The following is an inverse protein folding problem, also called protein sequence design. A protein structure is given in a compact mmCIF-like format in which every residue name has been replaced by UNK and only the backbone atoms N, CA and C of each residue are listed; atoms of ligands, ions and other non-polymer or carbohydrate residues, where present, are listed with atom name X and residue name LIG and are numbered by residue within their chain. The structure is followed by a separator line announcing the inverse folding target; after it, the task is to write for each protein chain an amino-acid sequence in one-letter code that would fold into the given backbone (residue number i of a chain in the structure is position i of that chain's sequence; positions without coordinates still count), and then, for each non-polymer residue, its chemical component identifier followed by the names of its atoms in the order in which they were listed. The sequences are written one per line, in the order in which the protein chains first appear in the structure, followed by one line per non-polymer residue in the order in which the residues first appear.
data_IF_162846929833
#
_entry.id   IF_162846929833
#
_cell.length_a   1.000
_cell.length_b   1.000
_cell.length_c   1.000
_cell.angle_alpha   90.00
_cell.angle_beta   90.00
_cell.angle_gamma   90.00
#
_symmetry.space_group_name_H-M   'P 1'
#
loop_
_entity.id
_entity.type
_entity.pdbx_description
1 polymer ?
#
# COMPACT_ATOMS: atom_id res chain seq x y z
N UNK A 1 -11.22 -10.19 10.53
CA UNK A 1 -11.95 -8.87 9.54
C UNK A 1 -11.45 -7.37 10.38
N UNK A 2 -10.98 -6.94 9.45
CA UNK A 2 -11.12 -4.91 10.05
C UNK A 2 -11.74 -4.03 9.80
N UNK A 3 -12.71 -4.28 9.96
CA UNK A 3 -14.04 -2.89 9.36
C UNK A 3 -13.10 -1.53 10.51
N UNK A 4 -12.63 -1.45 11.33
CA UNK A 4 -11.84 -0.89 12.08
C UNK A 4 -10.80 -0.11 11.18
N UNK A 5 -10.11 -0.99 9.81
CA UNK A 5 -8.73 -0.51 9.65
C UNK A 5 -9.26 0.01 8.62
N UNK A 6 -10.40 -0.83 7.60
CA UNK A 6 -11.15 0.20 6.43
C UNK A 6 -11.12 1.98 7.07
N UNK A 7 -12.14 1.93 8.23
CA UNK A 7 -12.18 3.02 8.48
C UNK A 7 -11.18 3.96 8.77
N UNK A 8 -10.37 3.91 9.08
CA UNK A 8 -8.93 4.45 9.47
C UNK A 8 -8.14 4.82 7.88
N UNK A 9 -8.37 3.97 6.95
CA UNK A 9 -8.16 4.25 6.05
C UNK A 9 -8.72 5.63 5.17
N UNK A 10 -10.08 5.70 5.37
CA UNK A 10 -11.32 6.04 4.89
C UNK A 10 -11.00 7.62 5.41
N UNK A 11 -10.75 7.58 6.57
CA UNK A 11 -10.57 8.49 7.69
C UNK A 11 -9.33 9.13 6.74
N UNK A 12 -8.56 8.47 6.73
CA UNK A 12 -6.91 9.30 6.17
C UNK A 12 -6.77 10.18 5.26
N UNK A 13 -8.05 9.04 4.16
CA UNK A 13 -7.92 9.56 2.56
C UNK A 13 -8.90 10.68 2.76
N UNK A 14 -9.62 11.08 3.32
CA UNK A 14 -10.30 12.10 3.76
C UNK A 14 -9.73 13.48 3.88
N UNK A 15 -8.89 13.07 4.55
CA UNK A 15 -7.97 14.71 5.71
C UNK A 15 -7.30 15.64 4.36
N UNK A 16 -7.35 14.61 3.33
CA UNK A 16 -6.85 15.70 2.31
C UNK A 16 -5.35 16.19 2.68
N UNK A 17 -4.30 15.53 2.18
CA UNK A 17 -2.82 16.09 2.35
C UNK A 17 -1.98 16.03 1.31
N UNK A 18 -0.56 15.52 1.47
CA UNK A 18 0.46 15.55 0.83
C UNK A 18 0.52 13.51 0.48
N UNK A 19 0.32 13.46 -0.63
CA UNK A 19 -0.14 11.75 -1.31
C UNK A 19 0.87 11.23 -0.48
N UNK A 20 2.43 11.60 -0.26
CA UNK A 20 3.41 11.03 0.49
C UNK A 20 2.87 10.45 1.95
N UNK A 21 2.29 11.34 2.86
CA UNK A 21 1.53 11.24 3.43
C UNK A 21 0.35 10.55 4.57
N UNK A 22 -0.35 10.55 3.41
CA UNK A 22 -1.61 9.87 3.04
C UNK A 22 -1.11 8.07 3.01
N UNK A 23 -0.66 7.93 1.91
CA UNK A 23 -0.44 6.76 1.86
C UNK A 23 0.82 5.90 3.08
N UNK A 24 1.70 6.84 3.54
CA UNK A 24 2.42 6.15 4.85
C UNK A 24 1.57 5.83 5.70
N UNK A 25 0.26 7.13 6.40
CA UNK A 25 -0.86 6.46 7.12
C UNK A 25 -1.41 5.69 6.76
N UNK A 26 -1.79 5.30 5.64
CA UNK A 26 -2.51 4.20 4.74
C UNK A 26 -1.71 2.65 5.67
N UNK A 27 -0.41 2.68 5.31
CA UNK A 27 -0.28 1.08 5.28
C UNK A 27 0.40 1.29 6.87
N UNK A 28 0.86 2.38 7.64
CA UNK A 28 1.03 2.06 9.01
C UNK A 28 -0.81 1.54 9.94
N UNK A 29 -1.87 2.25 9.67
CA UNK A 29 -3.22 1.73 9.89
C UNK A 29 -3.48 0.19 9.57
N UNK A 30 -3.20 -0.22 8.46
CA UNK A 30 -2.94 -1.60 8.08
C UNK A 30 -2.26 -2.49 9.26
N UNK A 31 -1.15 -2.14 9.42
CA UNK A 31 0.07 -3.05 10.33
C UNK A 31 -0.76 -2.58 11.76
N UNK A 32 -1.13 -1.53 12.04
CA UNK A 32 -1.55 -1.13 13.63
C UNK A 32 -3.36 -1.75 13.73
N UNK A 33 -4.02 -1.67 12.88
CA UNK A 33 -5.31 -2.02 13.22
C UNK A 33 -5.59 -3.23 11.74
N UNK A 34 -5.46 -3.21 11.20
CA UNK A 34 -5.47 -4.41 9.80
C UNK A 34 -4.80 -6.17 10.71
N UNK A 35 -4.17 -5.83 11.59
CA UNK A 35 -2.97 -7.63 11.55
C UNK A 35 -1.82 -7.62 10.85
N UNK A 36 -1.77 -6.99 9.74
CA UNK A 36 -0.95 -7.06 9.30
C UNK A 36 0.96 -6.55 9.90
N UNK A 37 1.54 -7.72 9.48
CA UNK A 37 3.10 -7.84 10.32
C UNK A 37 3.63 -6.55 9.46
N UNK A 38 3.24 -6.32 7.91
CA UNK A 38 3.70 -5.50 6.68
C UNK A 38 3.32 -4.84 6.26
N UNK A 39 3.34 -4.20 5.49
CA UNK A 39 2.09 -3.56 4.37
C UNK A 39 3.24 -2.51 3.69
N UNK A 40 2.87 -2.19 2.57
CA UNK A 40 4.02 -1.53 1.38
C UNK A 40 3.04 -1.31 0.41
N UNK A 41 3.51 -0.28 -0.57
CA UNK A 41 3.47 0.23 -1.83
C UNK A 41 4.20 0.39 -2.77
N UNK A 42 4.16 -0.79 -3.45
CA UNK A 42 5.09 -0.31 -5.17
C UNK A 42 4.83 0.54 -6.16
N UNK A 43 5.40 1.45 -6.07
CA UNK A 43 5.36 1.95 -7.46
C UNK A 43 5.58 1.44 -8.97
N UNK A 44 5.11 1.31 -9.71
CA UNK A 44 5.28 1.03 -11.48
C UNK A 44 5.78 2.48 -11.97
N UNK A 45 7.46 2.27 -11.97
CA UNK A 45 8.75 3.31 -12.82
C UNK A 45 8.91 2.98 -13.79
N UNK A 46 9.09 3.20 -15.22
CA UNK A 46 9.75 2.64 -16.30
C UNK A 46 9.55 1.39 -16.34
N UNK A 47 8.00 0.61 -16.04
CA UNK A 47 8.06 -0.96 -15.78
C UNK A 47 9.14 -1.58 -14.78
N UNK A 48 9.47 -1.02 -14.08
CA UNK A 48 9.81 -1.73 -12.80
C UNK A 48 8.86 -1.25 -11.62
N UNK A 49 8.86 -2.02 -10.67
CA UNK A 49 7.95 -2.32 -9.60
C UNK A 49 9.03 -1.59 -8.31
N UNK A 50 8.89 -0.09 -7.52
CA UNK A 50 9.83 0.41 -6.86
C UNK A 50 9.22 0.64 -5.88
N UNK A 51 10.04 0.52 -4.27
CA UNK A 51 9.65 0.37 -3.49
C UNK A 51 9.26 1.69 -2.69
N UNK A 52 7.79 2.26 -2.31
CA UNK A 52 7.45 3.41 -1.96
C UNK A 52 7.23 3.43 0.06
N UNK A 53 6.01 3.81 0.52
CA UNK A 53 5.65 3.66 1.79
C UNK A 53 5.33 2.34 2.14
N UNK A 54 5.89 1.98 3.67
CA UNK A 54 6.27 0.65 4.16
C UNK A 54 6.22 1.05 5.43
N UNK A 55 5.09 -0.27 6.59
CA UNK A 55 5.25 -0.01 7.44
C UNK A 55 5.33 -1.81 7.75
N UNK A 56 6.13 -1.43 9.30
CA UNK A 56 5.79 -3.51 10.21
C UNK A 56 7.59 -3.72 9.86
N UNK A 57 7.52 -5.16 10.17
CA UNK A 57 8.22 -6.26 9.46
C UNK A 57 7.57 -7.22 8.33
N UNK A 58 8.33 -7.35 7.52
CA UNK A 58 8.93 -8.08 6.55
C UNK A 58 8.71 -9.19 6.47
N UNK A 59 7.70 -10.33 6.15
CA UNK A 59 7.48 -11.83 5.97
C UNK A 59 7.51 -12.27 5.07
N UNK A 60 8.52 -12.22 3.84
CA UNK A 60 7.95 -12.66 2.41
C UNK A 60 7.22 -14.05 2.27
N UNK A 61 7.40 -14.97 3.51
CA UNK A 61 6.16 -15.80 3.17
C UNK A 61 5.38 -16.30 3.49
N UNK A 62 4.53 -15.41 3.99
CA UNK A 62 2.76 -14.51 4.14
C UNK A 62 2.77 -13.66 3.28
N UNK A 63 3.29 -13.33 1.86
CA UNK A 63 3.02 -12.23 1.41
C UNK A 63 1.75 -12.13 0.21
N UNK A 64 1.08 -11.76 0.58
CA UNK A 64 -0.24 -11.12 -0.19
C UNK A 64 -0.33 -10.16 -1.10
N UNK A 65 -0.18 -9.58 -2.67
CA UNK A 65 0.16 -9.02 -3.86
C UNK A 65 -1.44 -8.55 -4.46
N UNK A 66 -1.44 -7.49 -4.20
CA UNK A 66 -2.50 -6.72 -4.81
C UNK A 66 -2.28 -5.75 -5.96
N UNK A 67 -2.67 -5.42 -7.25
CA UNK A 67 -2.18 -4.62 -7.90
C UNK A 67 -3.30 -3.46 -7.63
N UNK A 68 -2.73 -2.30 -8.04
CA UNK A 68 -3.76 -1.21 -7.49
C UNK A 68 -3.46 -0.85 -9.41
N UNK A 69 -4.73 -0.32 -10.04
CA UNK A 69 -4.92 0.17 -11.33
C UNK A 69 -5.95 1.41 -10.88
N UNK A 70 -5.59 2.23 -11.95
CA UNK A 70 -5.98 3.46 -11.83
C UNK A 70 -6.66 3.33 -13.98
N UNK A 71 -7.64 3.65 -14.13
CA UNK A 71 -8.52 4.05 -15.28
C UNK A 71 -7.93 3.25 -15.94
N UNK A 72 -8.15 1.99 -15.57
CA UNK A 72 -7.45 0.45 -16.47
C UNK A 72 -5.86 0.55 -16.68
N UNK A 73 -4.89 1.45 -16.16
CA UNK A 73 -3.57 1.30 -15.77
C UNK A 73 -3.03 0.57 -14.76
N UNK A 74 -2.29 -0.06 -14.60
CA UNK A 74 -1.92 -0.97 -13.30
C UNK A 74 -0.40 0.39 -12.89
N UNK A 75 -0.93 1.78 -11.86
CA UNK A 75 -0.17 2.27 -11.24
C UNK A 75 0.77 1.70 -10.02
N UNK A 76 0.50 0.64 -9.42
CA UNK A 76 1.28 0.60 -8.12
C UNK A 76 0.70 -1.14 -8.09
N UNK A 77 1.39 -1.41 -6.97
CA UNK A 77 1.04 -3.03 -6.41
C UNK A 77 1.47 -2.69 -4.66
N UNK A 78 0.36 -3.44 -4.02
CA UNK A 78 -0.02 -3.14 -2.66
C UNK A 78 0.37 -4.39 -2.05
N UNK A 79 1.41 -4.59 -1.27
CA UNK A 79 1.95 -5.59 -0.84
C UNK A 79 1.28 -5.68 0.24
N UNK A 80 0.94 -6.68 1.24
CA UNK A 80 1.30 -6.85 2.81
C UNK A 80 1.33 -8.35 3.34
N UNK A 81 2.05 -8.55 4.53
CA UNK A 81 2.54 -9.62 4.76
C UNK A 81 2.15 -10.29 6.41
N UNK A 82 1.84 -11.20 6.43
CA UNK A 82 1.02 -11.59 7.47
C UNK A 82 -0.14 -12.27 7.62
N UNK A 83 -0.97 -12.88 8.65
CA UNK A 83 -2.76 -12.79 8.49
C UNK A 83 -3.62 -11.66 7.74
N UNK A 84 -3.72 -11.53 6.53
CA UNK A 84 -4.05 -10.52 6.21
C UNK A 84 -5.70 -10.85 5.01
N UNK A 85 -6.94 -10.26 5.06
CA UNK A 85 -8.01 -10.08 5.03
C UNK A 85 -7.70 -9.75 3.54
N UNK A 86 -7.52 -10.70 2.39
CA UNK A 86 -7.48 -10.19 1.16
C UNK A 86 -8.83 -9.03 0.65
N UNK A 87 -9.84 -9.77 1.03
CA UNK A 87 -11.02 -8.13 0.72
C UNK A 87 -10.73 -7.30 0.98
N UNK A 88 -9.80 -7.22 2.08
CA UNK A 88 -9.54 -5.73 3.15
C UNK A 88 -8.85 -5.09 2.33
N UNK A 89 -7.67 -6.01 1.74
CA UNK A 89 -6.78 -5.65 0.82
C UNK A 89 -6.87 -4.74 -0.43
N UNK A 90 -8.01 -5.81 -1.25
CA UNK A 90 -8.48 -5.10 -2.52
C UNK A 90 -8.95 -4.04 -2.36
N UNK A 91 -10.14 -3.78 -1.44
CA UNK A 91 -10.25 -2.54 -1.07
C UNK A 91 -9.67 -1.36 -0.77
N UNK A 92 -8.65 -1.37 -0.02
CA UNK A 92 -7.90 -0.39 0.39
C UNK A 92 -7.15 -0.16 -1.06
N UNK A 93 -6.40 -0.89 -1.71
CA UNK A 93 -5.93 -0.74 -3.38
C UNK A 93 -6.61 0.16 -3.93
N UNK A 94 -8.44 0.10 -3.93
CA UNK A 94 -8.73 0.17 -4.73
C UNK A 94 -9.41 2.25 -4.48
N UNK A 95 -9.35 2.17 -3.00
CA UNK A 95 -9.38 3.43 -2.73
C UNK A 95 -8.43 4.61 -2.72
N UNK A 96 -6.93 3.93 -2.55
CA UNK A 96 -5.49 4.60 -2.79
C UNK A 96 -5.20 5.00 -4.17
N UNK A 97 -6.04 4.14 -5.10
CA UNK A 97 -5.31 4.21 -6.19
C UNK A 97 -5.33 5.72 -6.96
N UNK A 98 -5.96 6.49 -6.64
CA UNK A 98 -5.80 7.98 -7.22
C UNK A 98 -4.37 8.78 -6.71
N UNK A 99 -4.15 7.99 -5.73
CA UNK A 99 -3.00 8.66 -4.72
C UNK A 99 -1.64 8.37 -5.28
N UNK A 100 -1.58 7.05 -5.88
CA UNK A 100 -0.14 6.43 -6.44
C UNK A 100 -0.03 7.36 -7.61
N UNK A 101 -1.13 7.87 -8.30
CA UNK A 101 -1.15 8.03 -9.28
C UNK A 101 0.18 9.32 -9.34
N UNK A 102 0.02 10.04 -7.97
CA UNK A 102 0.55 11.24 -8.21
C UNK A 102 1.84 11.35 -8.21
N UNK A 103 2.39 10.02 -7.97
CA UNK A 103 4.21 9.99 -7.59
C UNK A 103 4.74 9.98 -6.31
N UNK A 104 5.72 9.34 -6.57
CA UNK A 104 6.53 8.90 -5.06
C UNK A 104 8.36 9.21 -4.94
N UNK A 105 8.71 9.59 -4.61
CA UNK A 105 10.18 10.09 -4.67
C UNK A 105 10.43 8.56 -3.67
N UNK A 106 11.27 7.84 -4.53
CA UNK A 106 11.29 6.24 -3.78
C UNK A 106 12.85 6.50 -3.80
N UNK A 107 13.55 7.65 -4.05
CA UNK A 107 15.27 7.11 -4.20
C UNK A 107 15.31 6.40 -5.24
N UNK A 108 14.56 5.71 -5.78
CA UNK A 108 15.14 5.02 -6.85
C UNK A 108 15.82 3.51 -6.60
N UNK A 109 14.82 3.23 -5.51
CA UNK A 109 15.61 2.06 -4.85
C UNK A 109 14.69 0.40 -5.81
N UNK A 110 15.11 -0.20 -6.14
CA UNK A 110 14.40 -1.47 -7.02
C UNK A 110 13.90 -2.26 -5.79
N UNK A 111 12.48 -2.71 -5.65
CA UNK A 111 12.20 -3.38 -4.89
C UNK A 111 13.03 -5.03 -4.51
N UNK A 112 13.38 -5.34 -6.06
CA UNK A 112 14.63 -6.83 -5.93
C UNK A 112 15.83 -6.48 -4.98
N UNK A 113 16.36 -5.11 -4.92
CA UNK A 113 17.60 -4.94 -4.20
C UNK A 113 17.05 -4.83 -2.45
N UNK A 114 15.70 -5.37 -2.23
CA UNK A 114 15.37 -5.18 -0.53
C UNK A 114 14.87 -6.35 -0.25
N UNK A 115 13.95 -7.21 -1.11
CA UNK A 115 13.44 -8.86 -0.51
C UNK A 115 14.52 -9.85 -0.73
#
# INVERSE_FOLDING_TARGET
MSEAALEAVEEILDRSGDPDDVLRAVVGALVERGGCDWAGILFVEEGELVLGPQAGEQRPDERTRIPVVYRGDRVAEFVADGATDRGLLERVALLVSAHCLVGWDTGGVPWDAIS
#
